data_IF_286263532738
#
_entry.id   IF_286263532738
#
_cell.length_a   1.000
_cell.length_b   1.000
_cell.length_c   1.000
_cell.angle_alpha   90.00
_cell.angle_beta   90.00
_cell.angle_gamma   90.00
#
_symmetry.space_group_name_H-M   'P 1'
#
loop_
_entity.id
_entity.type
_entity.pdbx_description
1 polymer ?
#
# COMPACT_ATOMS: atom_id res chain seq x y z
N UNK A 1 -15.85 1.20 -13.84
CA UNK A 1 -15.68 1.61 -15.37
C UNK A 1 -15.90 -0.01 -16.25
N UNK A 2 -15.40 -1.05 -16.05
CA UNK A 2 -15.83 -2.11 -16.96
C UNK A 2 -17.51 -1.85 -16.90
N UNK A 3 -18.25 -2.36 -15.90
CA UNK A 3 -19.83 -2.09 -16.14
C UNK A 3 -20.42 -1.04 -16.59
N UNK A 4 -19.71 0.43 -16.65
CA UNK A 4 -20.06 1.45 -17.22
C UNK A 4 -19.83 1.20 -19.00
N UNK A 5 -19.30 0.54 -18.79
CA UNK A 5 -18.77 0.67 -20.46
C UNK A 5 -19.66 -1.10 -21.56
N UNK A 6 -20.77 -1.43 -20.40
CA UNK A 6 -21.61 -2.17 -21.12
C UNK A 6 -20.75 -4.04 -20.69
N UNK A 7 -20.04 -4.06 -20.25
CA UNK A 7 -19.37 -5.50 -20.00
C UNK A 7 -20.10 -6.06 -18.78
N UNK A 8 -20.52 -7.21 -18.75
CA UNK A 8 -21.19 -7.81 -17.62
C UNK A 8 -20.73 -8.01 -16.50
N UNK A 9 -21.21 -7.95 -14.97
CA UNK A 9 -20.23 -7.75 -13.91
C UNK A 9 -19.92 -9.69 -13.87
N UNK A 10 -19.14 -9.80 -13.76
CA UNK A 10 -19.02 -11.10 -13.32
C UNK A 10 -18.71 -11.25 -11.45
N UNK A 11 -20.00 -11.52 -11.21
CA UNK A 11 -19.76 -11.12 -9.78
C UNK A 11 -18.51 -12.15 -9.07
N UNK A 12 -19.04 -13.67 -9.47
CA UNK A 12 -17.89 -14.53 -8.29
C UNK A 12 -16.55 -14.32 -8.79
N UNK A 13 -16.34 -13.65 -10.26
CA UNK A 13 -14.52 -13.12 -10.55
C UNK A 13 -14.64 -11.87 -9.52
N UNK A 14 -15.34 -11.01 -9.64
CA UNK A 14 -15.27 -9.71 -8.49
C UNK A 14 -15.23 -10.31 -6.93
N UNK A 15 -15.60 -10.71 -6.09
CA UNK A 15 -15.57 -11.21 -5.29
C UNK A 15 -14.27 -11.87 -5.23
N UNK A 16 -14.07 -12.64 -6.20
CA UNK A 16 -12.83 -13.63 -5.79
C UNK A 16 -11.47 -12.90 -6.19
N UNK A 17 -11.51 -11.57 -6.80
CA UNK A 17 -10.52 -10.65 -6.33
C UNK A 17 -10.16 -9.80 -5.40
N UNK A 18 -11.53 -9.66 -4.97
CA UNK A 18 -11.41 -8.94 -3.29
C UNK A 18 -10.97 -9.73 -2.58
N UNK A 19 -11.28 -10.99 -2.41
CA UNK A 19 -10.84 -11.73 -1.34
C UNK A 19 -8.97 -12.42 -1.53
N UNK A 20 -8.98 -12.06 -3.12
CA UNK A 20 -7.50 -12.79 -3.23
C UNK A 20 -6.66 -11.94 -2.85
N UNK A 21 -6.84 -10.42 -3.10
CA UNK A 21 -6.33 -9.16 -2.66
C UNK A 21 -6.27 -9.12 -1.35
N UNK A 22 -7.11 -9.27 -0.33
CA UNK A 22 -6.88 -8.86 0.69
C UNK A 22 -6.42 -10.01 1.45
N UNK A 23 -6.73 -11.15 1.27
CA UNK A 23 -6.33 -12.19 1.83
C UNK A 23 -4.16 -12.31 1.58
N UNK A 24 -3.51 -12.50 0.51
CA UNK A 24 -2.38 -11.73 -0.04
C UNK A 24 -2.30 -10.28 0.95
N UNK A 25 -2.78 -9.36 1.09
CA UNK A 25 -2.42 -8.51 2.42
C UNK A 25 -2.37 -8.81 3.71
N UNK A 26 -3.10 -9.74 3.67
CA UNK A 26 -2.73 -10.67 5.16
C UNK A 26 -1.47 -11.03 5.32
N UNK A 27 -1.61 -11.73 4.65
CA UNK A 27 -0.33 -12.74 4.48
C UNK A 27 1.40 -11.54 4.41
N UNK A 28 1.22 -10.33 3.34
CA UNK A 28 2.17 -9.46 3.53
C UNK A 28 2.32 -9.14 5.04
N UNK A 29 1.30 -8.66 5.74
CA UNK A 29 1.27 -7.99 6.80
C UNK A 29 1.84 -8.58 8.08
N UNK A 30 1.83 -10.19 7.95
CA UNK A 30 2.10 -10.82 9.08
C UNK A 30 3.83 -11.22 8.61
N UNK A 31 4.18 -11.23 7.29
CA UNK A 31 5.22 -11.18 7.42
C UNK A 31 6.25 -10.19 7.86
N UNK A 32 5.88 -9.42 7.09
CA UNK A 32 6.14 -7.72 7.51
C UNK A 32 6.62 -7.71 9.34
N UNK A 33 5.45 -7.77 9.68
CA UNK A 33 5.60 -7.64 11.16
C UNK A 33 6.88 -8.87 11.91
N UNK A 34 6.45 -10.19 11.21
CA UNK A 34 7.34 -11.26 12.10
C UNK A 34 8.87 -10.58 11.63
N UNK A 35 9.06 -9.96 10.64
CA UNK A 35 10.73 -9.74 9.94
C UNK A 35 11.00 -8.51 10.78
N UNK A 36 10.28 -7.49 10.94
CA UNK A 36 10.03 -6.47 11.68
C UNK A 36 10.52 -6.83 13.30
N UNK A 37 9.91 -7.91 13.76
CA UNK A 37 10.30 -8.46 15.12
C UNK A 37 11.53 -9.04 15.44
N UNK A 38 12.08 -10.03 14.11
CA UNK A 38 13.30 -10.44 14.44
C UNK A 38 14.39 -9.42 14.42
N UNK A 39 14.10 -8.45 13.64
CA UNK A 39 15.21 -7.65 12.92
C UNK A 39 15.42 -6.54 14.35
N UNK A 40 14.11 -6.01 15.18
CA UNK A 40 14.44 -5.70 16.39
C UNK A 40 14.76 -6.16 17.32
N UNK A 41 14.57 -7.72 17.39
CA UNK A 41 15.44 -8.37 18.74
C UNK A 41 16.72 -8.33 18.45
N UNK A 42 17.02 -8.22 17.01
CA UNK A 42 18.31 -8.81 16.86
C UNK A 42 19.54 -7.16 16.96
N UNK A 43 18.52 -6.27 16.79
CA UNK A 43 19.31 -4.94 17.15
C UNK A 43 19.36 -4.74 18.52
N UNK A 44 18.41 -4.70 19.35
CA UNK A 44 18.37 -4.71 21.07
C UNK A 44 19.80 -5.77 21.44
N UNK A 45 20.07 -6.76 21.34
CA UNK A 45 21.49 -7.70 21.55
C UNK A 45 22.72 -6.98 21.39
N UNK A 46 22.32 -5.82 21.15
CA UNK A 46 23.48 -4.53 20.87
C UNK A 46 23.73 -3.16 21.78
N UNK A 47 22.33 -2.99 22.15
CA UNK A 47 22.47 -1.93 23.13
C UNK A 47 21.39 -1.16 23.39
N UNK A 48 20.87 -0.52 24.53
CA UNK A 48 19.99 -0.15 25.12
C UNK A 48 17.97 -0.50 25.18
N UNK A 49 17.50 -0.28 25.93
CA UNK A 49 16.08 -1.04 25.41
C UNK A 49 15.36 0.60 24.71
N UNK A 50 14.72 0.46 23.38
CA UNK A 50 13.78 1.04 23.07
C UNK A 50 12.40 0.22 22.87
N UNK A 51 11.19 0.74 23.88
CA UNK A 51 10.17 -0.17 24.21
C UNK A 51 9.05 0.68 23.13
N UNK A 52 9.53 0.98 21.67
CA UNK A 52 9.00 1.34 21.21
C UNK A 52 9.19 0.45 19.30
N UNK A 53 8.84 -0.74 19.00
CA UNK A 53 9.36 -1.24 18.03
C UNK A 53 8.25 -1.63 17.03
N UNK A 54 8.22 -1.00 15.56
CA UNK A 54 6.72 -1.14 14.66
C UNK A 54 6.51 -2.58 14.57
N UNK A 55 5.20 -2.65 14.21
CA UNK A 55 4.59 -3.55 13.92
C UNK A 55 3.24 -3.77 14.67
N UNK A 56 2.39 -4.88 14.60
CA UNK A 56 1.26 -5.01 15.54
C UNK A 56 0.76 -5.06 16.97
N UNK A 57 2.54 -5.45 17.63
CA UNK A 57 2.40 -5.18 19.11
C UNK A 57 2.32 -6.84 19.28
N UNK A 58 1.61 -7.46 18.95
CA UNK A 58 1.45 -8.72 18.92
C UNK A 58 2.53 -9.94 19.16
N UNK A 59 3.86 -9.45 18.63
CA UNK A 59 4.74 -10.27 18.86
C UNK A 59 5.55 -9.82 20.13
N UNK A 60 5.85 -8.86 20.66
CA UNK A 60 6.54 -8.18 21.75
C UNK A 60 5.57 -8.07 22.79
N UNK A 61 4.20 -8.46 22.81
CA UNK A 61 3.55 -9.17 23.94
C UNK A 61 3.34 -10.27 24.39
N UNK A 62 3.72 -11.10 23.16
CA UNK A 62 3.95 -12.51 23.47
C UNK A 62 2.58 -13.04 23.56
N UNK A 63 1.82 -12.42 22.72
CA UNK A 63 0.76 -12.68 22.25
C UNK A 63 0.30 -14.30 21.09
N UNK A 64 1.27 -14.00 20.03
CA UNK A 64 1.57 -14.79 19.46
C UNK A 64 2.97 -15.31 19.32
N UNK A 65 3.54 -16.67 18.87
CA UNK A 65 4.77 -16.96 18.23
C UNK A 65 5.16 -16.16 16.67
N UNK A 66 6.01 -16.41 16.31
CA UNK A 66 6.40 -15.51 15.01
C UNK A 66 6.22 -16.81 14.22
N UNK A 67 6.58 -18.24 14.48
CA UNK A 67 6.10 -19.21 13.97
C UNK A 67 4.67 -19.43 13.56
N UNK A 68 3.81 -19.21 14.30
CA UNK A 68 2.30 -18.66 14.15
C UNK A 68 1.50 -18.05 13.18
N UNK A 69 2.64 -16.71 13.04
CA UNK A 69 1.88 -15.82 12.25
C UNK A 69 2.97 -15.99 10.65
N UNK A 70 4.10 -16.94 10.81
CA UNK A 70 4.63 -17.50 9.51
C UNK A 70 3.53 -18.63 8.62
N UNK A 71 2.83 -18.78 9.68
CA UNK A 71 1.98 -20.26 9.02
C UNK A 71 0.78 -20.05 8.54
N UNK A 72 -0.03 -19.00 9.31
CA UNK A 72 -0.81 -17.90 8.77
C UNK A 72 -0.71 -17.24 7.35
N UNK A 73 0.33 -16.59 7.33
CA UNK A 73 0.77 -16.17 6.08
C UNK A 73 1.10 -16.97 5.05
N UNK A 74 1.76 -18.01 5.50
CA UNK A 74 1.70 -19.10 4.22
C UNK A 74 0.45 -19.68 3.96
N UNK A 75 -0.58 -19.81 4.70
CA UNK A 75 -1.83 -19.98 4.48
C UNK A 75 -3.08 -18.76 3.57
N UNK A 76 -2.31 -17.56 3.60
CA UNK A 76 -2.80 -16.82 3.25
C UNK A 76 -2.17 -16.36 1.51
N UNK A 77 -1.23 -16.79 1.37
CA UNK A 77 -0.56 -16.81 0.14
C UNK A 77 -0.89 -18.33 -0.61
N UNK A 78 -1.02 -19.22 -0.13
CA UNK A 78 -1.55 -20.64 -0.53
C UNK A 78 -3.11 -19.97 -1.22
N UNK A 79 -3.44 -19.58 -0.21
CA UNK A 79 -5.38 -19.29 -1.18
C UNK A 79 -5.10 -18.31 -2.33
N UNK A 80 -4.29 -17.23 -2.31
CA UNK A 80 -3.84 -15.96 -3.41
C UNK A 80 -3.49 -16.93 -4.41
N UNK A 81 -2.83 -17.87 -4.67
CA UNK A 81 -2.57 -18.59 -5.11
C UNK A 81 -3.31 -19.54 -5.89
N UNK A 82 -3.97 -20.36 -5.45
CA UNK A 82 -5.64 -20.60 -5.43
C UNK A 82 -5.94 -20.27 -6.59
N UNK A 83 -6.75 -18.77 -5.89
CA UNK A 83 -7.79 -17.98 -6.35
C UNK A 83 -6.88 -17.46 -7.73
N UNK A 84 -5.79 -17.05 -7.86
CA UNK A 84 -4.69 -16.21 -8.85
C UNK A 84 -4.82 -17.52 -10.24
N UNK A 85 -4.69 -18.56 -9.90
CA UNK A 85 -4.82 -19.82 -10.67
C UNK A 85 -6.03 -20.09 -11.06
N UNK A 86 -6.87 -20.13 -10.55
CA UNK A 86 -8.41 -20.34 -11.13
C UNK A 86 -8.46 -18.83 -11.87
N UNK A 87 -7.92 -17.59 -11.17
CA UNK A 87 -8.79 -16.19 -12.54
C UNK A 87 -7.95 -16.21 -13.61
N UNK A 88 -6.60 -16.79 -13.76
CA UNK A 88 -5.66 -17.01 -14.66
C UNK A 88 -6.48 -18.19 -15.03
N UNK A 89 -7.02 -18.96 -15.46
CA UNK A 89 -7.48 -19.84 -16.29
C UNK A 89 -9.28 -19.82 -16.50
N UNK A 90 -9.44 -18.61 -15.78
CA UNK A 90 -11.08 -18.44 -16.61
C UNK A 90 -10.86 -17.00 -17.64
N UNK A 91 -9.65 -16.08 -16.85
CA UNK A 91 -9.74 -15.14 -17.65
C UNK A 91 -8.90 -14.41 -18.43
N UNK A 92 -7.90 -15.93 -18.58
CA UNK A 92 -6.20 -15.89 -19.26
C UNK A 92 -5.23 -15.04 -18.49
N UNK A 93 -3.91 -15.69 -19.38
CA UNK A 93 -3.02 -15.26 -19.08
C UNK A 93 -2.38 -13.93 -18.23
N UNK A 94 -2.96 -12.50 -18.67
CA UNK A 94 -2.74 -11.55 -18.16
C UNK A 94 -2.85 -10.77 -16.76
N UNK A 95 -3.83 -11.97 -15.98
CA UNK A 95 -4.29 -12.55 -14.75
C UNK A 95 -2.79 -12.42 -14.28
N UNK A 96 -2.43 -13.58 -14.47
CA UNK A 96 -0.85 -14.72 -14.02
C UNK A 96 -0.38 -13.29 -13.97
N UNK A 97 0.37 -12.70 -15.18
CA UNK A 97 1.17 -11.56 -15.01
C UNK A 97 1.27 -10.96 -13.82
N UNK A 98 -0.06 -10.35 -13.96
CA UNK A 98 -0.56 -9.15 -13.00
C UNK A 98 -0.24 -9.87 -11.20
N UNK A 99 -1.22 -10.80 -11.12
CA UNK A 99 -1.58 -11.63 -10.03
C UNK A 99 0.40 -11.77 -9.58
N UNK A 100 1.02 -12.99 -10.34
CA UNK A 100 2.37 -12.92 -9.96
C UNK A 100 3.63 -11.41 -9.91
N UNK A 101 3.18 -10.62 -10.42
CA UNK A 101 3.75 -9.57 -10.25
C UNK A 101 3.39 -8.90 -8.90
N UNK A 102 2.09 -8.77 -8.26
CA UNK A 102 2.03 -8.55 -7.08
C UNK A 102 2.04 -9.67 -5.93
N UNK A 103 2.05 -10.58 -6.45
CA UNK A 103 2.66 -11.85 -4.82
C UNK A 103 4.00 -11.82 -5.20
N UNK A 104 4.78 -11.87 -5.86
CA UNK A 104 6.33 -11.91 -5.86
C UNK A 104 6.79 -9.95 -5.09
N UNK A 105 5.62 -9.31 -5.88
CA UNK A 105 6.13 -7.68 -4.64
C UNK A 105 5.72 -7.69 -3.08
N UNK A 106 4.85 -8.44 -2.79
CA UNK A 106 4.34 -8.58 -1.52
C UNK A 106 5.69 -8.82 -0.74
N UNK A 107 5.98 -10.59 -1.11
CA UNK A 107 7.04 -11.46 -0.78
C UNK A 107 8.46 -10.40 -0.33
N UNK A 108 8.71 -9.82 -1.51
CA UNK A 108 9.88 -9.09 -1.43
C UNK A 108 9.85 -7.88 -1.34
N UNK A 109 8.49 -7.09 -0.92
CA UNK A 109 8.89 -5.97 -0.41
C UNK A 109 10.07 -5.68 0.85
N UNK A 110 9.89 -7.26 2.11
CA UNK A 110 10.71 -7.23 3.03
C UNK A 110 11.31 -8.56 3.50
N UNK A 111 10.81 -9.65 2.29
CA UNK A 111 11.91 -10.81 2.73
C UNK A 111 13.64 -10.14 1.85
N UNK A 112 14.25 -11.23 2.59
CA UNK A 112 15.65 -11.32 2.30
C UNK A 112 15.98 -12.05 0.82
N UNK A 113 16.35 -12.10 -0.33
CA UNK A 113 17.51 -11.29 -0.65
C UNK A 113 17.30 -9.55 -0.83
N UNK A 114 15.73 -9.65 -1.76
CA UNK A 114 15.62 -8.27 -2.23
C UNK A 114 14.77 -7.10 -1.24
N UNK A 115 14.17 -7.48 -0.59
CA UNK A 115 13.75 -6.37 1.01
C UNK A 115 13.31 -4.81 0.17
N UNK A 116 13.01 -4.63 -1.28
CA UNK A 116 13.05 -3.37 -1.89
C UNK A 116 12.26 -2.26 -0.98
N UNK A 117 11.68 -2.47 -0.08
CA UNK A 117 10.80 -1.68 0.91
C UNK A 117 11.44 -0.98 1.38
N UNK A 118 12.97 -1.73 1.99
CA UNK A 118 14.02 -1.64 2.75
C UNK A 118 15.20 -0.46 2.03
N UNK A 119 14.78 -0.37 0.46
CA UNK A 119 16.16 0.07 0.03
C UNK A 119 15.03 1.11 -1.51
N UNK A 120 14.44 1.80 -0.35
CA UNK A 120 13.85 2.96 -0.60
C UNK A 120 13.09 2.70 -2.46
N UNK A 121 13.01 1.69 -2.69
CA UNK A 121 11.69 1.29 -3.75
C UNK A 121 10.37 1.05 -3.31
N UNK A 122 10.15 1.58 -2.06
CA UNK A 122 8.77 0.70 -1.24
C UNK A 122 7.93 1.35 -1.95
N UNK A 123 8.16 2.73 -1.49
CA UNK A 123 6.76 3.77 -2.14
C UNK A 123 6.12 3.94 -3.10
N UNK A 124 7.37 3.74 -4.30
CA UNK A 124 6.76 3.20 -5.88
C UNK A 124 6.79 1.79 -6.09
N UNK A 125 6.91 0.68 -5.28
CA UNK A 125 6.07 -0.79 -5.32
C UNK A 125 4.88 -0.64 -4.48
N UNK A 126 4.31 0.19 -3.68
CA UNK A 126 3.18 0.27 -3.31
C UNK A 126 2.58 1.37 -4.02
N UNK A 127 2.51 2.59 -4.28
CA UNK A 127 1.85 3.24 -5.74
C UNK A 127 1.40 2.40 -6.82
N UNK A 128 2.71 1.48 -7.46
CA UNK A 128 2.58 0.07 -8.69
C UNK A 128 1.39 -0.83 -8.03
N UNK A 129 1.53 -1.78 -7.29
CA UNK A 129 0.57 -2.40 -6.62
C UNK A 129 -0.82 -1.89 -6.27
N UNK A 130 -0.71 -1.55 -5.70
CA UNK A 130 -2.16 -0.45 -5.11
C UNK A 130 -2.71 -0.07 -6.45
N UNK A 131 -1.81 0.86 -7.25
CA UNK A 131 -2.63 1.88 -8.45
C UNK A 131 -2.85 0.38 -9.66
N UNK A 132 -2.15 0.98 -10.60
CA UNK A 132 -2.01 -0.14 -11.70
C UNK A 132 -2.39 -1.36 -11.44
N UNK A 133 -1.57 -2.35 -10.78
CA UNK A 133 -1.50 -3.76 -10.38
C UNK A 133 -3.29 -4.46 -10.33
N UNK A 134 -3.37 -3.55 -8.99
CA UNK A 134 -4.73 -4.09 -9.02
C UNK A 134 -5.90 -4.11 -9.50
N UNK A 135 -5.96 -2.45 -9.87
CA UNK A 135 -6.98 -1.97 -10.78
C UNK A 135 -7.18 -2.21 -12.35
N UNK A 136 -5.91 -2.80 -12.94
CA UNK A 136 -5.77 -3.39 -14.18
C UNK A 136 -6.33 -4.51 -14.06
N UNK A 137 -5.52 -5.43 -13.19
CA UNK A 137 -6.21 -7.17 -13.07
C UNK A 137 -7.70 -6.75 -12.60
N UNK A 138 -7.88 -6.33 -11.99
CA UNK A 138 -9.60 -6.50 -11.68
C UNK A 138 -10.21 -6.05 -12.65
N UNK A 139 -10.21 -4.96 -13.39
CA UNK A 139 -10.91 -4.68 -14.51
C UNK A 139 -10.87 -5.37 -15.95
N UNK A 140 -9.12 -5.99 -16.04
CA UNK A 140 -9.39 -7.45 -16.89
C UNK A 140 -9.81 -8.67 -16.48
N UNK A 141 -9.98 -8.93 -15.32
CA UNK A 141 -11.04 -10.19 -15.40
C UNK A 141 -12.90 -9.95 -15.57
N UNK A 142 -12.99 -8.68 -15.20
CA UNK A 142 -14.59 -8.18 -15.53
C UNK A 142 -14.73 -8.01 -17.04
N UNK A 143 -13.46 -7.56 -17.93
CA UNK A 143 -14.00 -6.42 -19.42
C UNK A 143 -13.05 -7.49 -20.43
N UNK A 144 -12.02 -8.44 -19.88
CA UNK A 144 -10.94 -8.83 -20.80
C UNK A 144 -10.19 -8.17 -21.98
N UNK A 145 -10.26 -7.37 -20.93
CA UNK A 145 -9.33 -6.63 -22.08
C UNK A 145 -8.80 -5.24 -21.12
N UNK A 146 -7.30 -4.68 -21.93
CA UNK A 146 -6.42 -3.52 -21.42
C UNK A 146 -7.13 -2.10 -21.86
N UNK A 147 -7.47 -1.27 -20.80
CA UNK A 147 -7.31 0.39 -21.15
C UNK A 147 -6.93 1.14 -20.86
N UNK A 148 -7.03 2.25 -21.26
CA UNK A 148 -6.20 3.30 -20.51
C UNK A 148 -6.94 3.89 -19.73
N UNK A 149 -8.38 4.03 -19.41
CA UNK A 149 -9.19 4.72 -18.75
C UNK A 149 -8.96 3.89 -17.25
N UNK A 150 -9.11 2.93 -17.02
CA UNK A 150 -8.75 2.16 -15.52
C UNK A 150 -7.58 2.31 -15.38
N UNK A 151 -6.30 2.68 -16.45
CA UNK A 151 -4.65 3.19 -15.66
C UNK A 151 -5.11 4.61 -15.32
N UNK A 152 -5.38 5.50 -15.90
CA UNK A 152 -5.47 6.83 -15.06
C UNK A 152 -6.33 6.68 -13.60
N UNK A 153 -7.43 6.10 -13.95
CA UNK A 153 -8.13 5.61 -12.65
C UNK A 153 -7.38 5.06 -11.27
N UNK A 154 -6.70 4.54 -11.68
CA UNK A 154 -5.67 3.42 -10.88
C UNK A 154 -4.30 4.79 -10.30
N UNK A 155 -4.19 5.31 -10.87
CA UNK A 155 -3.44 6.70 -10.26
C UNK A 155 -3.55 7.05 -9.14
N UNK A 156 -4.69 7.41 -8.98
CA UNK A 156 -5.77 8.13 -7.43
C UNK A 156 -5.03 7.36 -6.06
N UNK A 157 -5.35 5.73 -6.21
CA UNK A 157 -5.50 5.09 -5.40
C UNK A 157 -4.00 4.78 -5.39
N UNK A 158 -3.33 4.83 -6.27
CA UNK A 158 -1.70 4.50 -6.34
C UNK A 158 -1.15 5.68 -5.15
N UNK A 159 -1.18 7.18 -5.84
CA UNK A 159 -0.81 8.04 -5.01
C UNK A 159 -1.03 8.46 -4.10
N UNK A 160 -2.37 8.21 -3.44
CA UNK A 160 -3.03 8.12 -1.94
C UNK A 160 -2.13 6.76 -1.63
N UNK A 161 -1.75 6.04 -1.56
CA UNK A 161 -0.84 4.89 -1.45
C UNK A 161 0.41 5.32 -0.71
N UNK A 162 0.86 6.03 -1.87
CA UNK A 162 2.22 6.70 -1.78
C UNK A 162 2.15 7.57 -0.98
N UNK A 163 1.39 8.75 -0.57
CA UNK A 163 0.75 9.54 0.58
C UNK A 163 1.28 8.50 1.66
N UNK A 164 0.10 7.97 1.86
CA UNK A 164 -0.36 6.68 2.57
C UNK A 164 1.01 6.28 3.40
N UNK A 165 1.92 5.88 2.60
CA UNK A 165 3.35 5.26 3.30
C UNK A 165 4.38 6.12 3.64
N UNK A 166 4.49 7.12 3.13
CA UNK A 166 5.39 8.29 3.30
C UNK A 166 4.81 9.07 4.90
N UNK A 167 3.74 9.49 4.91
CA UNK A 167 3.26 9.68 6.19
C UNK A 167 3.72 9.22 7.36
N UNK A 168 3.54 7.83 6.99
CA UNK A 168 4.11 7.18 8.35
C UNK A 168 5.53 7.04 8.76
N UNK A 169 6.08 7.02 7.54
CA UNK A 169 8.15 7.00 7.34
C UNK A 169 8.39 8.42 7.97
N UNK A 170 7.36 9.28 7.84
CA UNK A 170 8.32 10.97 8.36
C UNK A 170 8.21 10.44 9.96
N UNK A 171 7.74 10.20 11.11
CA UNK A 171 7.66 10.04 12.50
C UNK A 171 8.73 8.97 12.22
N UNK A 172 8.86 8.14 12.00
CA UNK A 172 9.94 6.86 12.07
C UNK A 172 11.52 7.13 11.46
N UNK A 173 11.69 8.12 10.99
CA UNK A 173 12.70 8.63 10.61
C UNK A 173 14.12 8.22 10.97
N UNK A 174 14.24 8.39 12.18
CA UNK A 174 15.23 7.90 13.15
C UNK A 174 15.40 6.46 13.54
N UNK A 175 14.08 5.73 13.57
CA UNK A 175 14.04 4.60 13.35
C UNK A 175 14.44 3.65 12.68
N UNK A 176 13.79 3.83 11.19
CA UNK A 176 14.43 3.60 10.47
C UNK A 176 15.61 3.29 10.04
N UNK A 177 16.48 4.41 9.86
CA UNK A 177 17.37 4.55 9.60
C UNK A 177 18.49 4.04 10.64
N UNK A 178 18.16 3.48 12.00
CA UNK A 178 19.02 2.85 12.82
C UNK A 178 19.02 1.42 12.94
N UNK A 179 17.60 0.96 12.04
CA UNK A 179 16.98 -0.36 11.91
C UNK A 179 17.57 -0.58 10.29
N UNK A 180 18.16 0.22 9.56
CA UNK A 180 19.05 -0.10 7.70
C UNK A 180 17.91 -0.14 7.09
N UNK A 181 16.85 0.22 7.29
CA UNK A 181 15.42 0.33 6.59
C UNK A 181 15.67 1.79 5.53
N UNK A 182 16.21 1.55 4.82
CA UNK A 182 16.84 2.89 4.07
C UNK A 182 15.09 3.29 2.89
N UNK A 183 14.42 3.39 3.55
CA UNK A 183 13.24 4.42 2.51
C UNK A 183 13.57 5.86 2.26
N UNK A 184 12.69 6.32 0.95
CA UNK A 184 13.08 7.97 1.09
C UNK A 184 13.11 8.52 1.76
N UNK A 185 12.39 8.61 2.89
CA UNK A 185 12.43 9.28 4.01
C UNK A 185 13.39 9.05 4.98
N UNK A 186 14.06 8.03 5.13
CA UNK A 186 15.35 7.86 5.52
C UNK A 186 16.84 8.32 5.33
N UNK A 187 16.42 8.50 3.48
CA UNK A 187 17.70 8.43 2.86
C UNK A 187 17.82 9.99 2.94
N UNK A 188 16.26 10.74 2.08
CA UNK A 188 17.06 12.02 1.99
C UNK A 188 16.23 13.23 2.72
N UNK A 189 15.82 12.99 4.06
CA UNK A 189 15.45 13.31 5.20
C UNK A 189 13.97 13.70 5.51
N UNK A 190 13.11 14.22 6.58
CA UNK A 190 11.79 14.73 7.05
C UNK A 190 11.51 15.75 5.94
N UNK A 191 11.86 16.65 5.29
CA UNK A 191 12.13 17.78 4.36
C UNK A 191 11.05 17.04 3.28
N UNK A 192 12.55 16.19 2.33
CA UNK A 192 11.84 15.96 1.42
C UNK A 192 10.74 14.75 1.72
N UNK A 193 10.43 13.97 2.84
CA UNK A 193 9.21 13.40 2.86
C UNK A 193 7.85 14.41 2.86
N UNK A 194 8.17 15.19 3.37
CA UNK A 194 6.96 16.32 3.72
C UNK A 194 6.67 16.31 1.92
N UNK A 195 7.87 17.33 1.04
CA UNK A 195 7.42 17.51 -0.07
C UNK A 195 6.94 16.50 -0.86
N UNK A 196 7.16 14.86 -1.01
CA UNK A 196 7.08 13.59 -1.40
C UNK A 196 5.42 13.50 -1.13
N UNK A 197 4.90 13.63 0.30
CA UNK A 197 3.85 13.95 0.97
C UNK A 197 2.61 14.57 -0.12
N UNK A 198 2.85 15.41 0.10
CA UNK A 198 2.18 16.58 -0.80
C UNK A 198 2.47 16.70 -2.08
N UNK A 199 3.25 16.13 -2.80
CA UNK A 199 3.11 15.87 -4.15
C UNK A 199 2.56 14.59 -4.25
N UNK A 200 2.58 13.68 -4.00
CA UNK A 200 1.56 12.57 -3.98
C UNK A 200 0.44 12.98 -3.99
N UNK A 201 -0.41 13.88 -2.57
CA UNK A 201 -1.54 14.05 -2.44
C UNK A 201 -1.93 14.95 -3.87
N UNK A 202 -1.01 16.47 -3.79
CA UNK A 202 -1.35 16.89 -5.15
C UNK A 202 -1.78 16.23 -6.38
N UNK A 203 -0.69 15.08 -6.57
CA UNK A 203 -0.97 14.56 -8.19
C UNK A 203 -2.21 13.96 -7.97
N UNK A 204 -3.03 12.62 -7.06
CA UNK A 204 -3.93 12.01 -6.96
C UNK A 204 -5.19 13.08 -6.93
N UNK A 205 -5.07 14.64 -6.36
CA UNK A 205 -6.21 15.49 -6.88
C UNK A 205 -6.30 15.95 -7.72
N UNK A 206 -4.95 16.34 -8.66
CA UNK A 206 -5.13 16.37 -9.56
C UNK A 206 -5.49 15.83 -10.91
N UNK A 207 -5.28 14.56 -10.99
CA UNK A 207 -5.81 13.30 -12.10
C UNK A 207 -7.41 12.80 -11.52
N UNK A 208 -7.78 13.21 -10.05
CA UNK A 208 -9.20 12.75 -10.07
C UNK A 208 -10.22 14.38 -10.38
N UNK A 209 -9.73 15.55 -10.72
CA UNK A 209 -9.93 16.94 -11.08
C UNK A 209 -10.02 16.99 -12.71
N UNK A 210 -9.16 16.79 -12.80
CA UNK A 210 -8.51 17.53 -14.00
C UNK A 210 -9.64 15.84 -15.10
N UNK A 211 -9.53 14.60 -14.96
CA UNK A 211 -9.53 13.53 -15.32
C UNK A 211 -11.11 13.29 -15.22
N UNK A 212 -12.16 13.99 -14.37
CA UNK A 212 -13.76 13.92 -14.05
C UNK A 212 -13.95 15.47 -15.41
N UNK A 213 -13.75 15.83 -14.64
CA UNK A 213 -14.31 17.23 -15.67
C UNK A 213 -13.88 17.60 -17.36
N UNK A 214 -12.05 16.51 -17.85
CA UNK A 214 -12.48 16.17 -18.98
C UNK A 214 -13.06 15.21 -19.64
N UNK A 215 -13.96 14.55 -18.66
CA UNK A 215 -14.92 13.46 -18.60
C UNK A 215 -14.11 12.17 -19.65
N UNK A 216 -12.64 12.13 -18.89
CA UNK A 216 -12.17 10.23 -19.53
C UNK A 216 -12.49 9.89 -17.81
N UNK A 217 -12.96 10.18 -17.34
CA UNK A 217 -13.79 9.61 -15.49
C UNK A 217 -14.91 9.86 -15.48
N UNK A 218 -15.58 8.73 -15.21
CA UNK A 218 -17.09 9.19 -14.77
C UNK A 218 -17.08 10.93 -13.86
N UNK A 219 -17.91 11.82 -14.45
CA UNK A 219 -17.74 13.22 -13.02
C UNK A 219 -18.46 12.75 -11.59
N UNK A 220 -18.76 11.08 -11.60
CA UNK A 220 -18.64 11.12 -10.06
C UNK A 220 -17.30 10.97 -9.14
N UNK A 221 -16.74 10.63 -10.24
CA UNK A 221 -15.13 10.47 -9.17
C UNK A 221 -14.76 11.64 -8.58
N UNK A 222 -15.30 13.23 -9.22
CA UNK A 222 -15.50 14.39 -8.42
C UNK A 222 -15.84 14.31 -7.04
N UNK A 223 -16.62 13.77 -6.06
CA UNK A 223 -17.33 13.13 -5.39
C UNK A 223 -16.33 12.75 -4.24
N UNK A 224 -14.82 12.55 -4.47
CA UNK A 224 -13.72 12.64 -3.93
C UNK A 224 -13.17 13.67 -3.47
N UNK A 225 -13.87 15.06 -4.28
CA UNK A 225 -13.16 15.98 -3.30
C UNK A 225 -13.43 16.71 -2.17
N UNK A 226 -14.85 15.53 -1.61
CA UNK A 226 -15.15 15.86 0.11
C UNK A 226 -14.46 15.64 0.40
N UNK A 227 -13.11 14.92 0.20
CA UNK A 227 -11.67 14.60 1.02
C UNK A 227 -11.10 15.43 0.86
N UNK A 228 -10.81 16.33 0.66
CA UNK A 228 -10.21 17.40 0.23
C UNK A 228 -10.24 18.36 1.16
N UNK A 229 -10.52 19.01 2.55
CA UNK A 229 -10.63 19.10 3.73
C UNK A 229 -9.95 18.33 4.60
N UNK A 230 -9.87 17.20 4.69
CA UNK A 230 -9.28 16.15 5.40
C UNK A 230 -7.40 16.27 4.79
N UNK A 231 -7.68 15.73 3.60
CA UNK A 231 -6.26 16.08 2.83
C UNK A 231 -5.20 17.12 3.49
N UNK A 232 -5.73 18.38 3.53
CA UNK A 232 -5.28 19.63 3.77
C UNK A 232 -5.14 19.78 5.20
N UNK A 233 -6.10 19.32 5.96
CA UNK A 233 -5.97 19.47 7.45
C UNK A 233 -4.48 18.42 7.89
N UNK A 234 -4.71 17.02 7.15
CA UNK A 234 -3.93 15.99 7.26
C UNK A 234 -1.89 16.96 6.63
N UNK A 235 -1.95 17.74 5.92
CA UNK A 235 -0.64 18.35 5.07
C UNK A 235 -0.49 19.66 5.88
N UNK A 236 -1.31 20.16 6.82
CA UNK A 236 -0.60 21.18 7.69
C UNK A 236 -0.19 20.72 8.94
N UNK A 237 -1.02 19.81 9.67
CA UNK A 237 -0.71 19.46 11.12
C UNK A 237 0.85 18.40 10.45
N UNK A 238 0.91 18.10 9.23
CA UNK A 238 2.20 17.46 9.33
C UNK A 238 3.09 18.46 8.62
N UNK A 239 3.14 19.17 8.34
CA UNK A 239 3.98 20.41 7.96
C UNK A 239 4.63 21.03 9.32
N UNK A 240 3.56 21.40 10.41
CA UNK A 240 3.80 22.27 11.85
C UNK A 240 4.14 21.06 13.21
N UNK A 241 4.00 20.21 12.44
CA UNK A 241 4.91 18.83 13.34
C UNK A 241 5.49 18.23 13.18
N UNK A 242 6.66 18.72 11.91
CA UNK A 242 7.48 17.97 11.23
C UNK A 242 8.39 17.12 12.11
N UNK A 243 9.17 17.60 13.06
CA UNK A 243 10.10 17.43 14.04
C UNK A 243 9.48 16.37 14.83
N UNK A 244 8.40 16.34 15.16
CA UNK A 244 7.59 15.97 16.64
C UNK A 244 6.43 14.70 16.31
N UNK A 245 7.10 13.39 16.39
CA UNK A 245 6.83 12.12 15.74
C UNK A 245 5.10 12.19 16.72
N UNK A 246 4.97 12.65 17.92
CA UNK A 246 3.96 12.12 18.78
C UNK A 246 2.64 13.30 17.92
N UNK A 247 2.99 14.61 17.92
CA UNK A 247 2.09 15.39 17.41
C UNK A 247 2.04 15.48 15.86
N UNK A 248 2.97 14.80 15.30
CA UNK A 248 1.93 13.83 13.80
C UNK A 248 0.93 13.09 14.04
N UNK A 249 0.68 12.67 14.91
CA UNK A 249 -0.22 11.47 14.62
C UNK A 249 -2.00 11.75 14.09
N UNK A 250 -2.34 13.03 14.51
CA UNK A 250 -3.90 13.58 14.20
C UNK A 250 -3.41 13.89 12.69
N UNK A 251 -2.20 13.84 11.95
CA UNK A 251 -2.04 13.82 10.50
C UNK A 251 -2.37 12.41 9.75
N UNK A 252 -1.76 11.23 10.16
CA UNK A 252 -1.72 9.95 10.18
C UNK A 252 -2.86 9.96 9.98
N UNK A 253 -3.84 9.74 11.46
CA UNK A 253 -5.48 9.68 11.03
C UNK A 253 -6.43 10.52 10.17
N UNK A 254 -6.11 11.69 9.92
CA UNK A 254 -6.40 12.55 8.93
C UNK A 254 -5.88 11.70 7.19
N UNK A 255 -5.12 11.50 7.09
CA UNK A 255 -4.88 10.73 5.82
C UNK A 255 -5.60 9.37 5.92
N UNK A 256 -5.43 8.77 6.92
CA UNK A 256 -6.43 7.15 6.84
C UNK A 256 -8.08 7.32 6.10
N UNK A 257 -8.79 8.62 7.17
CA UNK A 257 -9.80 8.99 6.27
C UNK A 257 -9.98 9.07 4.77
N UNK A 258 -8.87 10.02 4.37
CA UNK A 258 -8.72 10.76 3.47
C UNK A 258 -8.72 9.19 2.26
N UNK A 259 -8.05 8.00 2.26
CA UNK A 259 -7.80 7.08 1.84
C UNK A 259 -9.52 6.41 1.81
N UNK A 260 -9.63 6.02 3.14
CA UNK A 260 -11.39 5.28 3.16
C UNK A 260 -12.11 5.77 2.96
#
# INVERSE_FOLDING_TARGET
>A
IAWAHGYPIRLFHFVLVVIGVTVNHFGLNLVDDVLDYRHAVDLQKGEEKNFFTGGSGVLPEGLLKDTQMLKAAALFFSMTVIIGVYLTYTSGWPVLVLGLFGMLSSIFYTVPPVRFGYRGFGELGLLVNFGPVIVLGSYYVQAQTLALEPLIASLVPGFMMWSMIIINEIPDFETDRRGGKWNLVARFGRQTGAVLYGAGLAIAYAVLTIAGFARVLSPFVLLGLVSLPLAVKSFVVMKRHLMDPLAMAPANLAMIKVHG
#
